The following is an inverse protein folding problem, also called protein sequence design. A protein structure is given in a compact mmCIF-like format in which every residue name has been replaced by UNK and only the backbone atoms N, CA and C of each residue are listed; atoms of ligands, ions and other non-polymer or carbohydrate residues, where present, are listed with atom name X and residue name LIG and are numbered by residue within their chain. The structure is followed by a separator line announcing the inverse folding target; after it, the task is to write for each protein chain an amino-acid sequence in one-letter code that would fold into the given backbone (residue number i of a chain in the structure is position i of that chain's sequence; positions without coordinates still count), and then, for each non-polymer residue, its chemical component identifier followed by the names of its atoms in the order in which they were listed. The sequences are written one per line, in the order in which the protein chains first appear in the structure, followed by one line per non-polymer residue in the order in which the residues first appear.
data_IF_175885983702
#
_entry.id   IF_175885983702
#
_cell.length_a   1.000
_cell.length_b   1.000
_cell.length_c   1.000
_cell.angle_alpha   90.00
_cell.angle_beta   90.00
_cell.angle_gamma   90.00
#
_symmetry.space_group_name_H-M   'P 1'
#
loop_
_entity.id
_entity.type
_entity.pdbx_description
1 polymer ?
#
# COMPACT_ATOMS: atom_id res chain seq x y z
N UNK A 1 -32.25 8.77 5.00
CA UNK A 1 -31.61 8.51 3.27
C UNK A 1 -31.99 8.88 1.90
N UNK A 2 -30.40 9.02 1.27
CA UNK A 2 -30.50 9.72 0.69
C UNK A 2 -31.69 9.48 -0.97
N UNK A 3 -32.26 10.79 -0.73
CA UNK A 3 -32.89 10.29 -2.15
C UNK A 3 -32.11 10.48 -3.71
N UNK A 4 -31.97 8.70 -4.30
CA UNK A 4 -31.86 9.25 -5.37
C UNK A 4 -32.35 9.97 -6.43
N UNK A 5 -32.37 10.87 -6.34
CA UNK A 5 -33.32 11.61 -7.54
C UNK A 5 -33.35 11.64 -8.92
N UNK A 6 -34.32 11.32 -9.45
CA UNK A 6 -34.44 10.96 -11.50
C UNK A 6 -33.72 12.23 -11.81
N UNK A 7 -33.25 13.35 -11.02
CA UNK A 7 -32.54 14.47 -11.92
C UNK A 7 -31.78 14.10 -12.22
N UNK A 8 -31.12 14.73 -13.54
CA UNK A 8 -29.98 15.14 -14.19
C UNK A 8 -28.79 15.15 -13.57
N UNK A 9 -27.83 14.45 -13.29
CA UNK A 9 -26.49 14.56 -12.69
C UNK A 9 -26.26 15.39 -12.75
N UNK A 10 -25.46 15.90 -11.35
CA UNK A 10 -24.81 17.35 -11.37
C UNK A 10 -25.96 18.12 -11.31
N UNK A 11 -27.20 18.07 -11.28
CA UNK A 11 -28.45 19.36 -10.93
C UNK A 11 -27.68 20.23 -9.54
N UNK A 12 -27.34 19.17 -8.24
CA UNK A 12 -26.89 19.45 -7.12
C UNK A 12 -25.67 20.00 -6.97
N UNK A 13 -24.75 19.88 -7.64
CA UNK A 13 -23.41 20.01 -7.71
C UNK A 13 -23.03 21.47 -8.16
N UNK A 14 -24.10 22.22 -8.73
CA UNK A 14 -23.99 23.78 -8.46
C UNK A 14 -23.73 24.09 -7.70
N UNK A 15 -24.16 24.02 -6.34
CA UNK A 15 -24.69 24.31 -5.04
C UNK A 15 -23.29 23.80 -4.20
N UNK A 16 -21.95 23.04 -4.90
CA UNK A 16 -20.80 23.02 -4.40
C UNK A 16 -20.05 24.17 -4.70
N UNK A 17 -19.44 25.09 -3.81
CA UNK A 17 -18.64 25.85 -4.50
C UNK A 17 -17.50 25.88 -5.78
N UNK A 18 -17.03 26.72 -6.59
CA UNK A 18 -16.10 25.70 -7.54
C UNK A 18 -14.77 25.54 -7.48
N UNK A 19 -14.55 26.05 -6.55
CA UNK A 19 -13.01 26.40 -6.13
C UNK A 19 -13.11 24.53 -4.73
N UNK A 20 -14.17 24.53 -4.26
CA UNK A 20 -14.48 22.78 -3.75
C UNK A 20 -14.40 22.03 -4.75
N UNK A 21 -15.32 22.16 -5.73
CA UNK A 21 -15.54 21.17 -6.71
C UNK A 21 -14.06 20.58 -7.45
N UNK A 22 -13.14 22.00 -7.75
CA UNK A 22 -11.89 21.60 -8.74
C UNK A 22 -10.91 20.97 -7.28
N UNK A 23 -10.86 21.40 -6.23
CA UNK A 23 -9.82 20.74 -5.28
C UNK A 23 -10.69 19.33 -4.71
N UNK A 24 -11.79 19.10 -5.17
CA UNK A 24 -12.15 17.58 -4.92
C UNK A 24 -12.46 16.98 -6.60
N UNK A 25 -11.43 17.18 -7.04
CA UNK A 25 -12.16 16.49 -8.30
C UNK A 25 -12.36 15.23 -8.56
N UNK A 26 -11.44 14.39 -7.73
CA UNK A 26 -11.45 12.55 -7.42
C UNK A 26 -12.94 12.63 -7.47
N UNK A 27 -13.61 13.30 -6.44
CA UNK A 27 -14.82 12.86 -6.58
C UNK A 27 -15.92 13.17 -7.64
N UNK A 28 -15.87 14.59 -8.00
CA UNK A 28 -16.96 15.28 -8.56
C UNK A 28 -16.41 14.94 -9.67
N UNK A 29 -15.40 14.61 -10.74
CA UNK A 29 -15.19 13.84 -12.15
C UNK A 29 -15.95 12.93 -12.24
N UNK A 30 -16.70 11.98 -11.33
CA UNK A 30 -17.25 10.53 -11.45
C UNK A 30 -18.32 10.68 -12.41
N UNK A 31 -18.09 10.33 -13.77
CA UNK A 31 -19.29 10.29 -14.55
C UNK A 31 -20.23 9.08 -14.29
N UNK A 32 -19.98 7.97 -13.89
CA UNK A 32 -21.19 6.92 -13.36
C UNK A 32 -21.12 6.12 -14.68
N UNK A 33 -19.98 5.63 -15.51
CA UNK A 33 -19.86 5.06 -16.19
C UNK A 33 -20.32 2.99 -16.14
N UNK A 34 -20.76 3.02 -14.80
CA UNK A 34 -20.05 1.69 -14.05
C UNK A 34 -19.47 0.77 -14.43
N UNK A 35 -18.26 1.03 -14.67
CA UNK A 35 -17.07 0.31 -14.48
C UNK A 35 -16.71 -0.13 -13.10
N UNK A 36 -17.33 -0.15 -12.28
CA UNK A 36 -16.35 -0.23 -10.80
C UNK A 36 -18.03 -0.98 -10.35
N UNK A 37 -18.70 -1.15 -11.32
CA UNK A 37 -19.90 -2.65 -10.90
C UNK A 37 -19.54 -3.78 -11.36
N UNK A 38 -18.23 -3.58 -11.63
CA UNK A 38 -18.11 -5.04 -12.16
C UNK A 38 -17.99 -6.14 -11.27
N UNK A 39 -18.18 -7.31 -11.75
CA UNK A 39 -18.58 -8.23 -10.55
C UNK A 39 -17.50 -9.66 -11.08
N UNK A 40 -16.54 -9.57 -11.96
CA UNK A 40 -15.65 -10.42 -12.47
C UNK A 40 -14.71 -10.49 -10.90
N UNK A 41 -14.76 -11.40 -10.84
CA UNK A 41 -13.61 -12.42 -9.57
C UNK A 41 -12.65 -12.16 -9.66
N UNK A 42 -11.88 -12.35 -10.93
CA UNK A 42 -10.44 -11.90 -11.58
C UNK A 42 -10.06 -10.69 -11.61
N UNK A 43 -11.13 -9.20 -11.38
CA UNK A 43 -10.49 -7.67 -11.91
C UNK A 43 -10.46 -7.73 -10.23
N UNK A 44 -9.13 -7.06 -10.08
CA UNK A 44 -9.01 -6.17 -8.94
C UNK A 44 -9.69 -4.86 -8.55
N UNK A 45 -10.43 -4.25 -9.62
CA UNK A 45 -11.55 -3.14 -9.49
C UNK A 45 -12.60 -3.36 -8.01
N UNK A 46 -12.64 -2.81 -7.34
CA UNK A 46 -13.58 -2.44 -6.25
C UNK A 46 -13.94 -4.03 -5.48
N UNK A 47 -12.95 -4.23 -4.53
CA UNK A 47 -13.27 -6.11 -4.07
C UNK A 47 -14.25 -5.69 -2.84
N UNK A 48 -14.29 -4.35 -2.55
CA UNK A 48 -15.13 -4.89 -1.29
C UNK A 48 -16.44 -4.56 -1.60
N UNK A 49 -17.16 -3.75 -2.86
CA UNK A 49 -18.30 -3.98 -3.59
C UNK A 49 -18.50 -5.01 -3.56
N UNK A 50 -17.68 -6.29 -3.97
CA UNK A 50 -18.26 -7.47 -4.67
C UNK A 50 -18.48 -8.49 -3.35
N UNK A 51 -18.10 -8.03 -2.08
CA UNK A 51 -18.25 -8.97 -1.41
C UNK A 51 -19.55 -8.75 -0.55
N UNK A 52 -19.64 -7.15 -0.29
CA UNK A 52 -21.39 -6.60 0.27
C UNK A 52 -22.13 -6.57 -0.31
N UNK A 53 -22.13 -6.34 -1.87
CA UNK A 53 -23.24 -6.32 -2.82
C UNK A 53 -24.01 -5.10 -2.77
N UNK A 54 -23.66 -3.97 -2.21
CA UNK A 54 -24.05 -2.86 -2.15
C UNK A 54 -23.71 -1.99 -2.89
N UNK A 55 -23.50 -0.68 -3.87
CA UNK A 55 -23.61 -0.09 -4.67
C UNK A 55 -22.78 1.09 -3.85
N UNK A 56 -22.93 1.35 -2.31
CA UNK A 56 -22.65 2.39 -1.84
C UNK A 56 -20.76 2.22 -1.38
N UNK A 57 -20.48 1.03 -1.56
CA UNK A 57 -19.54 0.70 -1.12
C UNK A 57 -18.11 0.48 -2.73
N UNK A 58 -18.68 0.65 -3.63
CA UNK A 58 -18.40 0.97 -5.02
C UNK A 58 -17.31 2.37 -4.97
N UNK A 59 -16.69 2.58 -5.96
CA UNK A 59 -16.25 3.77 -6.25
C UNK A 59 -16.72 4.87 -6.50
N UNK A 60 -17.72 4.83 -7.41
CA UNK A 60 -19.26 5.52 -7.65
C UNK A 60 -19.44 5.97 -6.61
N UNK A 61 -20.43 4.87 -5.83
CA UNK A 61 -21.14 4.94 -4.46
C UNK A 61 -20.45 6.32 -3.23
N UNK A 62 -19.41 5.63 -2.83
CA UNK A 62 -18.40 6.53 -2.48
C UNK A 62 -18.14 8.05 -2.81
N UNK A 63 -17.67 8.01 -4.02
CA UNK A 63 -17.88 9.48 -5.16
C UNK A 63 -19.12 10.27 -4.86
N UNK A 64 -20.22 9.45 -4.59
CA UNK A 64 -21.67 10.11 -4.89
C UNK A 64 -21.68 10.29 -3.17
N UNK A 65 -21.67 9.57 -2.47
CA UNK A 65 -21.44 10.29 -0.76
C UNK A 65 -20.66 11.57 -0.50
N UNK A 66 -19.86 11.99 -0.70
CA UNK A 66 -18.40 12.60 -0.80
C UNK A 66 -19.46 14.09 -1.59
N UNK A 67 -19.80 14.17 -2.89
CA UNK A 67 -20.57 14.90 -3.29
C UNK A 67 -21.71 15.66 -2.61
N UNK A 68 -22.43 14.70 -1.92
CA UNK A 68 -23.52 14.87 -1.34
C UNK A 68 -22.91 15.82 0.09
N UNK A 69 -22.07 15.19 0.66
CA UNK A 69 -21.51 15.74 1.93
C UNK A 69 -20.88 16.89 1.59
N UNK A 70 -20.13 17.14 0.77
CA UNK A 70 -19.36 18.64 0.16
C UNK A 70 -20.58 19.91 0.39
N UNK A 71 -21.54 19.20 -0.93
CA UNK A 71 -22.89 20.09 -0.67
C UNK A 71 -23.56 20.64 0.34
N UNK A 72 -23.88 19.56 1.21
CA UNK A 72 -24.45 19.63 2.77
C UNK A 72 -23.50 20.51 3.60
N UNK A 73 -22.35 20.16 3.54
CA UNK A 73 -20.87 21.44 4.29
C UNK A 73 -21.21 22.69 3.41
N UNK A 74 -21.51 22.96 2.27
CA UNK A 74 -21.86 24.43 1.80
C UNK A 74 -22.97 25.21 2.04
N UNK A 75 -23.94 24.40 2.26
CA UNK A 75 -25.15 24.51 2.63
C UNK A 75 -25.34 25.31 4.38
N UNK A 76 -23.97 24.72 5.02
CA UNK A 76 -23.62 24.97 6.38
C UNK A 76 -23.14 26.30 6.44
N UNK A 77 -22.33 27.18 5.26
CA UNK A 77 -21.62 27.79 5.13
C UNK A 77 -19.62 27.03 5.62
N UNK A 78 -19.48 25.68 5.18
CA UNK A 78 -18.44 25.23 5.73
C UNK A 78 -17.34 25.11 4.56
N UNK A 79 -16.64 25.48 4.54
CA UNK A 79 -15.42 25.58 3.31
C UNK A 79 -14.77 24.32 3.88
N UNK A 80 -14.72 23.43 3.16
CA UNK A 80 -13.33 22.11 3.25
C UNK A 80 -12.48 22.10 3.40
N UNK A 81 -11.61 23.28 2.00
CA UNK A 81 -10.55 23.46 1.60
C UNK A 81 -9.76 24.69 2.67
N UNK A 82 -10.77 25.61 3.55
CA UNK A 82 -10.38 26.16 4.29
C UNK A 82 -10.03 25.55 5.37
N UNK A 83 -10.90 24.48 5.83
CA UNK A 83 -10.50 23.56 6.84
C UNK A 83 -9.26 22.34 6.77
N UNK A 84 -9.25 22.30 5.68
CA UNK A 84 -7.82 21.68 5.31
C UNK A 84 -6.55 22.62 5.44
N UNK A 85 -6.33 23.64 5.23
CA UNK A 85 -5.45 24.84 5.38
C UNK A 85 -5.25 25.14 7.07
N UNK A 86 -6.15 25.41 7.50
CA UNK A 86 -5.78 25.38 9.06
C UNK A 86 -5.50 24.45 9.72
N UNK A 87 -5.98 23.27 9.66
CA UNK A 87 -4.81 21.87 10.46
C UNK A 87 -4.51 21.98 10.19
N UNK A 88 -2.97 22.49 9.92
CA UNK A 88 -1.46 22.46 10.24
C UNK A 88 -0.95 22.96 11.34
N UNK A 89 -1.62 24.46 11.24
CA UNK A 89 -1.67 25.64 12.35
C UNK A 89 -2.13 24.92 13.25
N UNK A 90 -3.62 24.57 13.81
CA UNK A 90 -3.77 24.23 14.97
C UNK A 90 -3.24 23.28 15.77
N UNK A 91 -2.96 23.22 16.59
CA UNK A 91 -1.89 22.65 17.58
C UNK A 91 -2.74 21.55 18.05
N UNK A 92 -2.59 20.68 18.27
CA UNK A 92 -3.63 19.74 19.71
C UNK A 92 -3.73 20.47 21.01
N UNK A 93 -4.55 20.98 21.04
CA UNK A 93 -4.78 22.03 22.27
C UNK A 93 -5.74 21.29 22.85
N UNK A 94 -5.79 21.46 24.01
CA UNK A 94 -6.74 21.05 25.49
C UNK A 94 -7.86 20.83 25.17
N UNK A 95 -8.50 21.91 24.61
CA UNK A 95 -9.50 22.57 24.22
C UNK A 95 -10.07 22.00 23.01
N UNK A 96 -9.08 21.28 21.71
CA UNK A 96 -8.99 20.51 21.02
C UNK A 96 -9.49 18.96 20.80
N UNK A 97 -9.08 18.72 22.11
CA UNK A 97 -8.86 17.01 22.79
C UNK A 97 -10.68 17.31 23.21
N UNK A 98 -10.49 18.16 24.32
CA UNK A 98 -12.35 18.40 24.71
C UNK A 98 -13.48 18.22 23.80
N UNK A 99 -13.43 18.97 22.70
CA UNK A 99 -14.51 18.75 21.88
C UNK A 99 -14.29 17.75 21.08
N UNK A 100 -13.50 17.41 20.59
CA UNK A 100 -13.14 15.78 19.76
C UNK A 100 -13.99 14.41 20.80
N UNK A 101 -13.44 14.73 22.00
CA UNK A 101 -14.28 13.79 23.17
C UNK A 101 -15.75 14.18 23.11
N UNK A 102 -16.39 15.18 23.76
CA UNK A 102 -17.29 15.58 23.51
C UNK A 102 -17.84 14.75 22.03
N UNK A 103 -18.13 15.34 21.01
CA UNK A 103 -18.23 14.77 19.59
C UNK A 103 -18.66 13.81 20.11
N UNK A 104 -17.41 12.54 19.93
CA UNK A 104 -17.40 11.41 20.19
C UNK A 104 -18.23 10.98 20.46
N UNK A 105 -18.50 11.25 21.60
CA UNK A 105 -19.35 10.58 22.76
C UNK A 105 -20.88 10.91 22.30
N UNK A 106 -20.98 12.34 22.12
CA UNK A 106 -22.27 12.47 21.45
C UNK A 106 -22.83 11.70 20.24
N UNK A 107 -21.95 11.32 19.56
CA UNK A 107 -22.45 10.08 18.11
C UNK A 107 -22.06 8.93 18.74
N UNK A 108 -21.44 8.38 19.68
CA UNK A 108 -21.92 7.10 20.63
C UNK A 108 -23.77 7.18 21.06
N UNK A 109 -23.97 8.33 21.56
CA UNK A 109 -25.31 8.29 21.98
C UNK A 109 -26.46 8.60 20.60
N UNK A 110 -25.62 8.22 19.79
CA UNK A 110 -26.78 8.39 18.09
C UNK A 110 -27.29 9.68 17.98
N UNK A 111 -26.25 10.99 18.21
CA UNK A 111 -26.64 12.47 17.79
C UNK A 111 -26.27 12.07 15.82
N UNK A 112 -27.19 12.66 15.16
CA UNK A 112 -26.61 12.28 13.69
C UNK A 112 -26.19 13.25 13.42
N UNK A 113 -25.06 13.07 12.56
CA UNK A 113 -23.84 13.57 11.77
C UNK A 113 -23.91 12.75 10.24
N UNK A 114 -24.16 13.57 9.26
CA UNK A 114 -24.29 13.09 7.99
C UNK A 114 -22.92 12.39 7.70
N UNK A 115 -22.00 12.87 8.11
CA UNK A 115 -20.66 12.78 7.88
C UNK A 115 -20.12 11.38 8.47
N UNK A 116 -20.89 10.59 9.26
CA UNK A 116 -20.87 9.39 9.90
C UNK A 116 -20.85 8.47 8.71
N UNK A 117 -22.19 8.69 7.56
CA UNK A 117 -22.37 7.70 6.71
C UNK A 117 -21.30 7.29 5.89
N UNK A 118 -20.85 8.91 5.64
CA UNK A 118 -20.05 8.75 4.55
C UNK A 118 -18.34 7.78 5.08
N UNK A 119 -18.28 8.04 6.28
CA UNK A 119 -17.20 7.31 6.82
C UNK A 119 -17.58 5.67 6.98
N UNK A 120 -18.74 5.46 7.57
CA UNK A 120 -19.37 4.11 7.24
C UNK A 120 -18.53 3.16 5.71
N UNK A 121 -19.24 4.12 4.86
CA UNK A 121 -18.80 3.98 3.39
C UNK A 121 -17.45 3.64 2.88
N UNK A 122 -16.37 4.64 3.75
CA UNK A 122 -15.15 4.59 3.74
C UNK A 122 -14.46 3.76 4.07
N UNK A 123 -14.50 3.23 5.52
CA UNK A 123 -14.29 2.18 5.92
C UNK A 123 -13.84 1.02 5.62
N UNK A 124 -14.72 0.62 5.04
CA UNK A 124 -14.99 -0.67 3.79
C UNK A 124 -13.49 -0.50 2.58
N UNK A 125 -13.40 0.60 2.65
CA UNK A 125 -12.25 0.94 1.31
C UNK A 125 -10.91 0.47 1.90
N UNK A 126 -10.60 -0.92 0.76
CA UNK A 126 -9.19 -1.31 1.09
C UNK A 126 -8.08 -0.23 0.37
N UNK A 127 -8.03 0.86 -0.05
CA UNK A 127 -7.39 2.05 -0.50
C UNK A 127 -6.11 1.39 -1.49
N UNK A 128 -6.64 0.32 -2.34
CA UNK A 128 -5.71 -0.45 -3.57
C UNK A 128 -5.16 0.34 -4.61
N UNK A 129 -6.46 1.39 -4.71
CA UNK A 129 -6.17 2.43 -6.53
C UNK A 129 -6.45 1.34 -7.18
N UNK A 130 -7.14 0.47 -7.22
CA UNK A 130 -7.50 0.21 -8.79
C UNK A 130 -8.35 0.93 -9.20
N UNK A 131 -9.37 1.62 -8.73
CA UNK A 131 -10.38 2.26 -9.23
C UNK A 131 -9.57 3.78 -10.10
N UNK A 132 -8.48 4.12 -9.41
CA UNK A 132 -7.64 5.61 -10.23
C UNK A 132 -7.39 4.70 -11.16
N UNK A 133 -6.18 3.63 -11.32
CA UNK A 133 -6.17 3.13 -12.87
C UNK A 133 -6.96 2.42 -13.71
N UNK A 134 -7.97 1.36 -13.22
CA UNK A 134 -8.48 1.02 -13.97
C UNK A 134 -9.86 1.40 -15.00
N UNK A 135 -10.22 2.91 -14.04
CA UNK A 135 -11.06 3.77 -14.39
C UNK A 135 -11.04 4.79 -14.93
N UNK A 136 -11.39 5.01 -16.66
CA UNK A 136 -11.38 5.69 -17.81
C UNK A 136 -11.05 7.42 -17.44
N UNK A 137 -12.02 7.90 -15.92
CA UNK A 137 -11.99 9.06 -15.75
C UNK A 137 -10.81 9.47 -14.19
N UNK A 138 -10.05 7.88 -14.05
CA UNK A 138 -9.03 7.76 -12.88
C UNK A 138 -9.75 8.59 -11.14
N UNK A 139 -11.09 7.91 -11.06
CA UNK A 139 -11.56 8.42 -10.03
C UNK A 139 -10.46 7.47 -9.03
N UNK A 140 -9.88 8.65 -7.79
CA UNK A 140 -8.84 7.92 -6.77
C UNK A 140 -9.86 8.30 -5.42
N UNK A 141 -11.02 6.94 -5.20
CA UNK A 141 -11.50 6.70 -3.93
C UNK A 141 -10.35 6.76 -2.91
N UNK A 142 -8.75 6.15 -2.95
CA UNK A 142 -8.10 6.54 -1.57
C UNK A 142 -7.61 7.87 -1.46
N UNK A 143 -7.65 8.78 -2.39
CA UNK A 143 -7.12 9.92 -1.96
C UNK A 143 -8.02 10.65 -1.50
N UNK A 144 -9.47 11.18 -2.25
CA UNK A 144 -10.54 11.63 -1.42
C UNK A 144 -10.95 10.88 0.09
N UNK A 145 -10.84 9.73 0.16
CA UNK A 145 -11.10 9.56 1.37
C UNK A 145 -10.16 9.61 2.59
N UNK A 146 -8.96 9.65 1.87
CA UNK A 146 -8.12 9.99 2.94
C UNK A 146 -7.78 11.74 3.49
N UNK A 147 -8.29 12.43 2.58
CA UNK A 147 -8.94 13.95 2.83
C UNK A 147 -9.95 13.80 3.89
N UNK A 148 -10.98 13.39 3.67
CA UNK A 148 -12.23 13.32 4.04
C UNK A 148 -11.97 12.66 5.12
N UNK A 149 -10.97 11.75 5.71
CA UNK A 149 -10.68 10.78 6.94
C UNK A 149 -10.12 12.12 7.92
N UNK A 150 -8.87 12.96 6.96
CA UNK A 150 -8.45 14.05 8.15
C UNK A 150 -9.75 15.00 8.63
N UNK A 151 -10.08 15.52 7.91
CA UNK A 151 -11.34 16.30 8.57
C UNK A 151 -12.03 15.48 9.13
N UNK A 152 -12.41 14.22 8.91
CA UNK A 152 -13.72 14.04 9.94
C UNK A 152 -12.92 13.96 11.55
N UNK A 153 -11.76 13.22 11.36
CA UNK A 153 -11.14 13.37 12.79
C UNK A 153 -10.04 14.55 13.38
N UNK A 154 -10.40 15.71 12.55
CA UNK A 154 -10.32 16.98 13.28
C UNK A 154 -11.29 17.05 14.16
N UNK A 155 -12.61 16.44 13.97
CA UNK A 155 -13.92 16.77 14.68
C UNK A 155 -14.11 15.76 15.65
N UNK A 156 -13.89 14.70 15.39
CA UNK A 156 -13.59 13.50 16.26
C UNK A 156 -12.54 12.68 16.52
N UNK A 157 -12.95 11.81 17.57
CA UNK A 157 -11.46 10.59 18.30
C UNK A 157 -11.26 10.08 16.89
N UNK A 158 -9.86 9.35 17.21
CA UNK A 158 -9.14 8.88 16.20
C UNK A 158 -9.08 7.65 16.80
N UNK A 159 -9.54 6.36 16.23
CA UNK A 159 -9.30 4.51 17.23
C UNK A 159 -7.75 4.70 17.31
N UNK A 160 -7.25 3.73 18.33
CA UNK A 160 -6.19 3.93 18.66
C UNK A 160 -5.13 2.97 17.83
N UNK A 161 -5.86 2.02 17.04
CA UNK A 161 -5.64 1.21 16.00
C UNK A 161 -4.62 2.26 14.87
N UNK A 162 -5.74 3.15 14.54
CA UNK A 162 -5.38 3.96 13.17
C UNK A 162 -3.70 5.15 13.91
N UNK A 163 -3.77 5.17 15.13
CA UNK A 163 -2.41 5.72 15.26
C UNK A 163 -1.21 4.80 15.32
N UNK A 164 -1.67 3.38 15.76
CA UNK A 164 -0.61 2.59 15.47
C UNK A 164 -0.19 2.10 13.98
N UNK A 165 -0.87 1.46 13.30
CA UNK A 165 -0.80 1.83 11.58
C UNK A 165 0.14 2.95 11.15
N UNK A 166 -0.29 4.58 11.57
CA UNK A 166 0.36 5.34 11.25
C UNK A 166 1.60 5.27 11.93
N UNK A 167 1.97 4.70 13.00
CA UNK A 167 3.33 4.74 13.41
C UNK A 167 4.31 3.71 13.19
N UNK A 168 3.71 2.35 12.51
CA UNK A 168 4.44 1.05 12.20
C UNK A 168 5.87 1.36 11.63
N UNK A 169 6.05 2.24 11.12
CA UNK A 169 7.60 2.53 10.47
C UNK A 169 8.43 3.25 11.66
N UNK A 170 7.88 3.41 12.49
CA UNK A 170 8.67 4.15 13.74
C UNK A 170 8.99 2.97 14.35
N UNK A 171 7.63 2.47 15.21
CA UNK A 171 8.26 1.12 16.19
C UNK A 171 8.95 0.21 15.75
N UNK A 172 8.80 -0.36 14.06
CA UNK A 172 8.92 -1.79 13.63
C UNK A 172 10.27 -1.79 14.00
N UNK A 173 11.27 -0.56 13.35
CA UNK A 173 12.84 -0.81 13.27
C UNK A 173 13.48 -1.01 14.79
N UNK A 174 12.32 -0.38 15.86
CA UNK A 174 12.76 -0.83 17.35
C UNK A 174 12.45 -2.35 17.80
N UNK A 175 11.46 -2.83 17.34
CA UNK A 175 11.48 -3.80 17.79
C UNK A 175 11.94 -5.47 16.79
N UNK A 176 12.23 -4.99 16.13
CA UNK A 176 13.58 -5.48 15.53
C UNK A 176 14.69 -5.76 15.86
N UNK A 177 15.39 -5.34 16.71
CA UNK A 177 16.18 -5.27 17.64
C UNK A 177 16.25 -6.62 18.55
N UNK A 178 14.95 -6.71 19.09
CA UNK A 178 14.45 -8.03 19.89
C UNK A 178 13.36 -8.51 19.50
N UNK A 179 13.85 -9.43 17.94
CA UNK A 179 12.47 -9.68 17.45
C UNK A 179 11.80 -10.87 17.82
N UNK A 180 12.60 -11.69 18.66
CA UNK A 180 12.19 -13.35 19.38
C UNK A 180 11.26 -13.07 20.32
N UNK A 181 11.85 -11.54 21.19
CA UNK A 181 10.96 -11.07 22.20
C UNK A 181 9.33 -10.70 22.03
N UNK A 182 9.65 -9.94 20.81
CA UNK A 182 8.09 -9.38 20.88
C UNK A 182 7.70 -10.10 19.99
N UNK A 183 8.04 -11.32 19.30
CA UNK A 183 7.08 -12.58 18.60
C UNK A 183 6.31 -13.03 19.68
N UNK A 184 7.42 -13.43 20.91
CA UNK A 184 6.37 -14.47 22.03
C UNK A 184 5.72 -13.26 23.04
N UNK A 185 5.59 -12.28 23.13
CA UNK A 185 4.78 -11.89 23.17
C UNK A 185 3.54 -11.41 22.56
N UNK A 186 3.61 -11.12 21.29
CA UNK A 186 2.22 -10.76 20.71
C UNK A 186 1.87 -12.37 20.13
N UNK A 187 2.22 -13.22 20.64
CA UNK A 187 1.72 -14.68 19.91
C UNK A 187 0.96 -15.11 21.38
N UNK A 188 0.97 -14.60 22.66
CA UNK A 188 0.46 -14.93 23.78
C UNK A 188 -1.19 -14.54 23.89
N UNK A 189 -1.58 -15.78 23.94
CA UNK A 189 -3.08 -15.79 23.85
C UNK A 189 -3.85 -14.38 24.54
N UNK A 190 -3.47 -13.46 25.64
CA UNK A 190 -4.14 -12.65 26.38
C UNK A 190 -3.49 -11.60 25.64
N UNK A 191 -2.27 -11.44 24.82
CA UNK A 191 -2.25 -10.48 23.82
C UNK A 191 -3.74 -10.18 22.71
N UNK A 192 -3.31 -11.24 22.57
CA UNK A 192 -4.54 -11.11 21.09
C UNK A 192 -5.45 -10.97 21.20
N UNK A 193 -6.32 -11.63 22.14
CA UNK A 193 -7.27 -11.09 23.16
C UNK A 193 -7.30 -9.70 23.46
N UNK A 194 -6.25 -8.93 23.97
CA UNK A 194 -6.56 -7.64 24.39
C UNK A 194 -6.27 -6.76 23.04
N UNK A 195 -5.15 -7.26 21.72
CA UNK A 195 -5.33 -6.87 21.05
C UNK A 195 -7.08 -6.70 19.98
N UNK A 196 -7.86 -7.34 19.92
CA UNK A 196 -8.69 -7.46 19.47
C UNK A 196 -9.90 -7.13 20.06
N UNK A 197 -10.08 -6.73 21.44
CA UNK A 197 -10.69 -6.15 22.22
C UNK A 197 -10.63 -4.75 22.46
N UNK A 198 -9.74 -4.50 22.52
CA UNK A 198 -9.32 -2.84 22.78
C UNK A 198 -8.82 -2.21 21.56
N UNK A 199 -7.88 -2.86 20.68
CA UNK A 199 -6.94 -2.20 19.60
C UNK A 199 -8.20 -2.15 18.18
N UNK A 200 -8.27 -3.25 18.41
CA UNK A 200 -9.54 -3.68 17.27
C UNK A 200 -8.60 -4.54 15.86
N UNK A 201 -7.38 -5.03 16.44
CA UNK A 201 -6.72 -5.78 15.29
C UNK A 201 -6.60 -7.28 15.67
N UNK A 202 -6.40 -8.04 15.19
CA UNK A 202 -6.65 -9.34 14.51
C UNK A 202 -4.95 -10.08 14.10
N UNK A 203 -4.69 -11.16 14.51
CA UNK A 203 -3.20 -12.11 13.31
C UNK A 203 -2.31 -10.85 13.39
N UNK A 204 -1.94 -10.30 14.09
CA UNK A 204 -0.84 -9.39 13.93
C UNK A 204 0.56 -10.01 13.28
N UNK A 205 0.98 -9.33 12.01
CA UNK A 205 2.08 -10.03 11.50
C UNK A 205 2.96 -10.17 12.30
N UNK A 206 4.34 -11.48 12.44
CA UNK A 206 5.25 -11.58 13.36
C UNK A 206 6.14 -10.66 12.48
N UNK A 207 7.42 -10.52 13.51
CA UNK A 207 8.86 -9.69 12.92
C UNK A 207 9.70 -10.98 12.56
N UNK A 208 10.33 -11.08 11.33
CA UNK A 208 11.22 -11.82 10.86
C UNK A 208 12.24 -12.14 12.36
N UNK A 209 12.93 -13.19 12.39
CA UNK A 209 13.65 -14.26 13.03
C UNK A 209 14.33 -15.06 11.86
N UNK A 210 15.56 -15.03 11.71
CA UNK A 210 16.72 -13.63 11.88
C UNK A 210 16.03 -12.21 11.61
N UNK A 211 16.68 -11.10 12.17
CA UNK A 211 16.01 -10.18 11.36
C UNK A 211 16.92 -9.54 10.06
N UNK A 212 16.34 -9.01 9.57
CA UNK A 212 17.04 -8.46 8.12
C UNK A 212 18.78 -7.68 8.38
N UNK A 213 19.47 -7.36 9.79
CA UNK A 213 20.70 -6.82 10.32
C UNK A 213 21.57 -8.29 10.28
N UNK A 214 20.49 -8.85 11.15
CA UNK A 214 21.70 -10.18 11.09
C UNK A 214 21.86 -10.89 9.94
N UNK A 215 20.89 -11.20 9.29
CA UNK A 215 21.14 -11.94 7.88
C UNK A 215 22.12 -11.28 7.23
N UNK A 216 22.07 -9.95 6.92
CA UNK A 216 23.17 -9.09 6.63
C UNK A 216 24.54 -9.02 7.16
N UNK A 217 24.73 -9.93 7.79
CA UNK A 217 26.28 -9.48 8.74
C UNK A 217 26.85 -10.55 7.87
N UNK A 218 28.47 -9.67 7.37
CA UNK A 218 29.36 -10.02 6.65
C UNK A 218 29.09 -9.61 5.65
N UNK A 219 28.07 -9.32 4.84
CA UNK A 219 27.66 -8.59 3.68
C UNK A 219 28.36 -7.31 3.41
N UNK A 220 29.82 -7.59 2.74
CA UNK A 220 30.50 -5.84 2.82
C UNK A 220 29.21 -4.36 2.54
N UNK A 221 28.59 -4.87 1.51
CA UNK A 221 27.95 -3.69 0.58
C UNK A 221 26.68 -3.36 1.69
N UNK A 222 26.50 -3.80 2.73
CA UNK A 222 24.96 -3.82 3.40
C UNK A 222 25.47 -2.16 4.47
N UNK A 223 26.56 -1.71 4.87
CA UNK A 223 27.25 -1.05 5.43
C UNK A 223 27.76 -0.02 4.74
N UNK A 224 27.80 0.24 3.75
CA UNK A 224 28.41 1.56 3.32
C UNK A 224 27.37 2.89 3.53
N UNK A 225 28.14 4.11 3.67
CA UNK A 225 27.64 5.27 3.98
C UNK A 225 27.34 6.12 3.09
N UNK A 226 26.47 6.94 3.03
CA UNK A 226 26.30 7.94 1.33
C UNK A 226 27.87 8.63 1.45
N UNK A 227 28.64 8.95 2.39
CA UNK A 227 29.89 9.49 2.05
C UNK A 227 31.03 8.92 1.01
N UNK A 228 30.54 7.68 2.13
CA UNK A 228 31.58 6.42 0.90
C UNK A 228 31.15 6.21 -0.24
N UNK A 229 29.70 6.25 -0.84
CA UNK A 229 29.56 5.85 -2.00
C UNK A 229 29.57 6.96 -2.50
N UNK A 230 29.72 8.39 -2.43
CA UNK A 230 30.31 9.56 -2.71
C UNK A 230 31.60 9.15 -3.56
N UNK A 231 32.69 8.76 -2.73
CA UNK A 231 34.54 9.31 -3.06
C UNK A 231 34.22 7.70 -4.33
N UNK A 232 33.36 6.94 -4.25
CA UNK A 232 33.62 5.64 -5.63
C UNK A 232 33.66 6.27 -7.04
N UNK A 233 34.56 5.92 -7.30
CA UNK A 233 34.40 6.04 -9.09
C UNK A 233 33.42 5.85 -10.23
N UNK A 234 33.30 6.46 -11.19
CA UNK A 234 31.86 6.06 -11.78
C UNK A 234 31.67 4.77 -11.99
N UNK A 235 33.53 4.25 -12.69
CA UNK A 235 33.43 2.79 -13.02
C UNK A 235 32.63 1.88 -11.72
N UNK A 236 33.38 1.85 -10.68
CA UNK A 236 32.81 1.31 -9.44
C UNK A 236 31.24 1.64 -9.04
N UNK A 237 30.74 2.76 -9.69
CA UNK A 237 29.64 2.97 -9.14
C UNK A 237 28.09 2.19 -10.42
N UNK A 238 29.00 2.21 -11.51
CA UNK A 238 27.98 1.39 -12.48
C UNK A 238 28.13 -0.26 -12.18
N UNK A 239 28.61 -0.52 -11.26
CA UNK A 239 28.30 -2.27 -11.05
C UNK A 239 27.69 -1.77 -9.84
N UNK A 240 27.27 -1.21 -9.22
CA UNK A 240 26.12 -1.09 -8.08
C UNK A 240 24.97 -0.88 -8.15
N UNK A 241 23.83 -1.44 -7.71
CA UNK A 241 22.55 -1.43 -7.09
C UNK A 241 22.29 -1.04 -5.59
N UNK A 242 21.36 0.12 -5.54
CA UNK A 242 20.84 0.56 -4.32
C UNK A 242 19.73 -0.18 -3.71
N UNK A 243 19.61 -0.80 -2.85
CA UNK A 243 18.16 -1.28 -1.94
C UNK A 243 17.30 0.12 -1.39
N UNK A 244 16.25 -0.44 -1.76
CA UNK A 244 15.67 0.67 -1.30
C UNK A 244 14.40 0.01 -0.19
N UNK A 245 14.70 0.20 1.28
CA UNK A 245 13.99 -0.29 2.09
C UNK A 245 12.72 -0.36 2.42
N UNK A 246 11.96 -1.00 2.91
CA UNK A 246 10.45 -0.92 2.84
C UNK A 246 10.17 -1.66 4.23
N UNK A 247 9.36 -1.30 4.76
CA UNK A 247 9.07 -1.32 6.63
C UNK A 247 8.24 -3.01 6.77
N UNK A 248 7.53 -3.31 4.98
CA UNK A 248 7.35 -4.85 6.04
C UNK A 248 7.69 -5.77 4.80
N UNK A 249 9.16 -5.63 3.97
CA UNK A 249 9.79 -6.60 3.76
C UNK A 249 10.88 -6.61 4.28
N UNK A 250 11.50 -5.42 5.15
CA UNK A 250 12.65 -5.15 6.25
C UNK A 250 12.01 -6.15 6.73
N UNK A 251 11.05 -5.98 7.57
CA UNK A 251 11.20 -6.23 9.14
C UNK A 251 10.09 -7.19 9.74
N UNK A 252 9.61 -7.87 8.17
CA UNK A 252 8.43 -8.69 8.52
C UNK A 252 8.63 -10.23 7.48
N UNK A 253 9.23 -9.51 6.47
CA UNK A 253 9.93 -10.44 5.43
C UNK A 253 11.24 -10.49 5.17
N UNK A 254 12.08 -10.18 5.74
CA UNK A 254 13.42 -10.14 5.71
C UNK A 254 14.30 -10.76 4.92
N UNK A 255 13.55 -12.10 4.78
CA UNK A 255 14.34 -13.14 3.72
C UNK A 255 14.43 -12.08 2.41
N UNK A 256 13.30 -12.45 1.98
CA UNK A 256 13.27 -11.56 0.47
C UNK A 256 13.62 -10.71 0.17
N UNK A 257 14.16 -9.74 1.15
CA UNK A 257 15.41 -8.15 0.73
C UNK A 257 16.81 -8.99 0.90
N UNK A 258 17.23 -10.35 1.59
CA UNK A 258 18.30 -10.89 1.67
C UNK A 258 18.51 -11.26 0.29
N UNK A 259 17.61 -12.53 0.02
CA UNK A 259 17.58 -13.03 -1.21
C UNK A 259 17.61 -11.86 -2.44
N UNK A 260 17.09 -10.80 -2.43
CA UNK A 260 17.53 -9.65 -3.50
C UNK A 260 18.75 -9.55 -3.34
N UNK A 261 19.24 -8.83 -2.21
CA UNK A 261 20.77 -8.90 -2.43
C UNK A 261 21.51 -9.79 -2.65
N UNK A 262 21.09 -11.09 -2.38
CA UNK A 262 21.91 -12.40 -3.38
C UNK A 262 22.01 -12.19 -4.72
N UNK A 263 20.62 -12.42 -5.34
CA UNK A 263 20.53 -12.42 -6.45
C UNK A 263 20.98 -10.88 -7.41
N UNK A 264 21.34 -9.52 -6.51
CA UNK A 264 21.97 -8.65 -7.13
C UNK A 264 23.69 -9.29 -7.47
N UNK A 265 24.14 -9.90 -6.32
CA UNK A 265 25.41 -10.35 -6.43
C UNK A 265 25.48 -11.19 -7.20
N UNK A 266 24.55 -11.83 -7.58
CA UNK A 266 24.78 -13.39 -8.38
C UNK A 266 24.59 -12.93 -9.92
N UNK A 267 23.54 -12.14 -10.28
CA UNK A 267 24.21 -10.88 -11.41
C UNK A 267 24.93 -9.90 -12.20
N UNK A 268 26.21 -10.25 -11.21
CA UNK A 268 27.32 -9.98 -11.57
C UNK A 268 27.27 -7.86 -10.51
N UNK A 269 26.24 -7.76 -10.05
CA UNK A 269 26.28 -6.19 -9.08
C UNK A 269 26.47 -6.18 -7.93
N UNK A 270 26.80 -4.94 -7.74
CA UNK A 270 27.42 -5.07 -6.17
C UNK A 270 25.94 -4.38 -5.17
N UNK A 271 25.09 -5.02 -4.42
CA UNK A 271 24.41 -4.26 -3.67
C UNK A 271 24.65 -3.67 -2.65
N UNK A 272 23.76 -2.46 -2.57
CA UNK A 272 24.27 -1.77 -0.80
C UNK A 272 22.52 -1.43 -0.55
N UNK A 273 22.45 -1.58 0.36
CA UNK A 273 21.32 -1.66 1.40
C UNK A 273 20.98 0.04 1.79
N UNK A 274 20.43 0.60 1.43
CA UNK A 274 20.30 2.18 1.67
C UNK A 274 19.57 2.65 3.16
N UNK A 275 19.84 2.58 4.18
CA UNK A 275 19.47 3.31 5.65
C UNK A 275 17.74 3.22 5.08
N UNK A 276 17.01 2.72 6.20
CA UNK A 276 15.87 2.40 6.33
C UNK A 276 14.88 4.47 6.35
N UNK A 277 14.56 4.39 5.37
CA UNK A 277 13.45 5.82 5.40
C UNK A 277 12.35 5.69 5.23
N UNK A 278 11.40 5.55 6.24
CA UNK A 278 9.93 5.83 6.44
C UNK A 278 8.94 5.99 4.61
N UNK A 279 8.38 5.38 4.40
CA UNK A 279 7.78 6.00 2.73
C UNK A 279 6.16 6.65 3.66
N UNK A 280 6.02 6.53 4.46
CA UNK A 280 4.61 6.99 5.06
C UNK A 280 3.19 6.44 4.67
N UNK A 281 3.37 5.77 3.74
CA UNK A 281 2.05 5.03 2.77
C UNK A 281 0.75 4.82 3.96
N UNK A 282 1.57 4.09 5.30
CA UNK A 282 0.29 3.98 6.48
C UNK A 282 -0.54 5.34 6.70
N UNK A 283 0.65 6.04 7.14
CA UNK A 283 0.10 8.01 7.42
C UNK A 283 -1.12 8.45 6.23
N UNK A 284 -0.91 8.18 5.59
CA UNK A 284 -1.64 8.54 3.99
C UNK A 284 -2.85 7.87 4.23
N UNK A 285 -3.06 6.47 4.05
CA UNK A 285 -4.02 5.27 4.02
C UNK A 285 -5.03 5.43 5.28
N UNK A 286 -4.45 6.03 6.86
CA UNK A 286 -5.04 6.04 7.91
C UNK A 286 -5.45 7.98 8.02
N UNK A 287 -5.47 8.82 6.83
CA UNK A 287 -5.72 10.20 6.43
C UNK A 287 -4.81 10.87 7.35
N UNK A 288 -3.64 10.53 8.32
CA UNK A 288 -3.07 11.51 8.49
C UNK A 288 -1.90 12.84 7.60
N UNK A 289 -2.81 13.33 7.18
CA UNK A 289 -2.14 13.70 5.74
C UNK A 289 -0.43 14.77 5.94
N UNK A 290 -1.39 15.86 7.02
CA UNK A 290 -0.06 16.59 7.65
C UNK A 290 0.81 15.96 7.83
N UNK A 291 1.73 14.64 8.84
CA UNK A 291 2.62 14.24 8.86
C UNK A 291 3.24 13.29 7.68
N UNK A 292 2.10 12.77 6.93
CA UNK A 292 2.68 11.99 5.18
C UNK A 292 3.40 13.04 4.56
N UNK A 293 3.00 14.42 4.64
CA UNK A 293 3.53 15.48 3.94
C UNK A 293 5.22 15.75 4.62
N UNK A 294 5.40 15.32 5.64
CA UNK A 294 6.33 15.63 6.64
C UNK A 294 7.23 14.61 5.89
N UNK A 295 6.92 13.41 6.15
CA UNK A 295 7.41 12.09 6.24
C UNK A 295 8.22 12.12 4.36
N UNK A 296 6.93 12.25 3.45
CA UNK A 296 7.08 12.25 2.37
C UNK A 296 8.37 13.50 1.64
N UNK A 297 8.10 14.37 2.40
CA UNK A 297 9.08 15.53 2.17
C UNK A 297 10.93 15.15 2.47
N UNK A 298 10.96 14.83 3.55
CA UNK A 298 12.27 13.68 4.11
C UNK A 298 12.87 12.65 3.47
N UNK A 299 12.25 11.88 3.27
CA UNK A 299 12.21 10.73 2.15
C UNK A 299 12.45 11.17 0.68
N UNK A 300 11.98 12.20 0.28
CA UNK A 300 12.13 12.48 -1.11
C UNK A 300 13.43 13.43 -1.04
N UNK A 301 13.50 14.24 0.06
CA UNK A 301 15.06 15.46 0.13
C UNK A 301 16.16 13.99 0.40
N UNK A 302 16.04 12.64 1.22
CA UNK A 302 16.85 11.71 1.01
C UNK A 302 17.01 11.29 0.07
N UNK A 303 16.19 10.73 -1.12
CA UNK A 303 16.01 9.93 -2.33
C UNK A 303 16.46 10.41 -2.92
N UNK A 304 16.83 11.77 -3.39
CA UNK A 304 16.97 12.83 -4.30
C UNK A 304 18.59 13.04 -4.26
N UNK A 305 19.15 13.10 -3.09
CA UNK A 305 20.20 12.76 -2.78
C UNK A 305 21.17 12.12 -3.27
N UNK A 306 20.55 10.41 -3.01
CA UNK A 306 21.06 9.49 -3.33
C UNK A 306 21.14 9.60 -4.44
N UNK A 307 19.99 10.01 -6.04
CA UNK A 307 19.52 10.16 -7.22
C UNK A 307 20.81 10.21 -7.60
N UNK A 308 21.69 11.46 -7.04
CA UNK A 308 22.52 12.19 -7.40
C UNK A 308 23.83 11.69 -7.82
N UNK A 309 24.10 10.28 -7.07
CA UNK A 309 24.58 9.39 -7.39
C UNK A 309 25.24 8.75 -8.26
N UNK A 310 23.85 8.80 -9.08
CA UNK A 310 24.04 8.12 -10.51
C UNK A 310 23.98 6.63 -10.86
N UNK A 311 23.49 5.85 -9.44
CA UNK A 311 22.85 4.33 -9.50
C UNK A 311 21.51 3.99 -9.40
N UNK A 312 21.55 2.78 -10.08
CA UNK A 312 19.84 2.49 -9.75
C UNK A 312 19.41 2.12 -8.53
N UNK A 313 18.55 2.29 -7.67
CA UNK A 313 17.70 2.54 -7.19
C UNK A 313 16.56 1.57 -7.18
N UNK A 314 15.84 0.14 -5.95
CA UNK A 314 15.65 -0.90 -6.21
C UNK A 314 14.52 -0.70 -5.05
N UNK A 315 13.22 -1.02 -5.29
CA UNK A 315 12.56 -1.26 -4.01
C UNK A 315 12.17 -2.89 -4.19
N UNK A 316 11.60 -3.51 -3.55
CA UNK A 316 10.62 -5.37 -4.06
C UNK A 316 9.47 -5.21 -3.17
N UNK A 317 8.71 -4.12 -2.76
CA UNK A 317 7.34 -4.15 -2.57
C UNK A 317 6.72 -3.20 -3.37
N UNK A 318 5.51 -3.78 -4.38
CA UNK A 318 5.80 -2.79 -5.16
C UNK A 318 4.61 -1.74 -4.79
N UNK A 319 3.63 -1.97 -3.61
CA UNK A 319 2.68 -1.02 -2.93
C UNK A 319 3.60 0.34 -2.52
N UNK A 320 4.41 0.39 -2.17
CA UNK A 320 5.66 1.25 -1.08
C UNK A 320 6.30 1.74 -2.34
N UNK A 321 6.95 1.13 -3.33
CA UNK A 321 7.79 1.42 -4.36
C UNK A 321 6.33 2.82 -5.08
N UNK A 322 5.21 2.35 -5.62
CA UNK A 322 4.33 2.99 -6.68
C UNK A 322 3.87 4.31 -5.38
N UNK A 323 3.76 3.98 -4.20
CA UNK A 323 3.90 5.02 -3.55
C UNK A 323 4.61 6.38 -3.67
N UNK A 324 5.94 5.97 -3.75
CA UNK A 324 7.12 7.64 -4.53
C UNK A 324 6.38 7.84 -5.65
N UNK A 325 5.78 7.16 -6.50
CA UNK A 325 5.11 7.63 -7.90
C UNK A 325 4.27 8.37 -8.10
N UNK A 326 3.32 7.89 -7.16
CA UNK A 326 1.51 8.23 -7.04
C UNK A 326 1.26 9.32 -6.12
N UNK A 327 1.31 8.92 -4.74
CA UNK A 327 0.95 9.82 -3.20
C UNK A 327 2.09 10.68 -3.14
N UNK A 328 3.67 10.64 -3.78
CA UNK A 328 4.14 11.99 -3.59
C UNK A 328 3.81 12.31 -4.36
N UNK A 329 3.96 12.67 -5.93
CA UNK A 329 3.50 13.37 -6.46
C UNK A 329 1.90 14.37 -6.26
N UNK A 330 1.29 13.53 -5.41
CA UNK A 330 -0.19 14.23 -5.50
C UNK A 330 0.20 15.46 -4.13
N UNK A 331 0.65 14.98 -3.26
CA UNK A 331 1.39 15.86 -1.90
C UNK A 331 2.30 16.67 -1.92
N UNK A 332 3.44 16.47 -2.99
CA UNK A 332 5.02 17.17 -3.10
C UNK A 332 4.75 18.14 -4.31
N UNK A 333 4.31 17.51 -5.31
CA UNK A 333 4.26 18.39 -6.46
C UNK A 333 5.74 18.51 -6.91
N UNK A 334 5.95 19.67 -7.16
CA UNK A 334 7.57 19.47 -7.85
C UNK A 334 8.44 19.88 -6.92
N UNK A 335 7.49 19.81 -5.48
CA UNK A 335 9.10 19.62 -4.29
C UNK A 335 9.70 17.92 -4.55
N UNK A 336 8.84 17.44 -4.68
CA UNK A 336 9.05 15.50 -5.02
C UNK A 336 10.55 15.42 -5.05
N UNK A 337 10.91 16.49 -6.16
CA UNK A 337 12.25 16.01 -7.40
C UNK A 337 12.13 15.06 -8.03
N UNK A 338 13.18 14.35 -9.11
CA UNK A 338 13.21 13.48 -9.57
C UNK A 338 13.67 12.69 -9.77
N UNK A 339 14.06 11.93 -8.32
CA UNK A 339 14.81 10.24 -8.10
C UNK A 339 13.51 9.07 -8.49
N UNK A 340 14.24 8.44 -8.94
CA UNK A 340 13.49 7.21 -9.34
C UNK A 340 13.26 5.81 -8.64
N UNK A 341 12.70 5.55 -8.17
CA UNK A 341 13.45 3.80 -7.32
C UNK A 341 12.10 2.86 -8.16
N UNK A 342 13.27 2.10 -8.99
CA UNK A 342 12.13 0.62 -9.67
C UNK A 342 12.10 -0.54 -8.84
N UNK A 343 11.36 -1.46 -9.76
CA UNK A 343 10.94 -2.57 -8.82
C UNK A 343 11.65 -3.47 -9.70
N UNK A 344 11.85 -4.43 -8.80
CA UNK A 344 12.81 -5.98 -9.20
C UNK A 344 12.83 -5.93 -10.98
N UNK A 345 11.58 -6.19 -11.12
CA UNK A 345 10.97 -6.04 -12.63
C UNK A 345 11.21 -5.73 -13.66
N UNK A 346 11.53 -4.22 -13.15
CA UNK A 346 11.65 -3.35 -13.76
C UNK A 346 13.31 -2.83 -14.22
N UNK A 347 14.14 -3.36 -13.24
CA UNK A 347 15.71 -3.55 -13.45
C UNK A 347 16.40 -4.34 -13.53
N UNK A 348 15.87 -5.16 -13.31
CA UNK A 348 16.62 -6.99 -13.40
C UNK A 348 16.56 -7.34 -15.56
N UNK A 349 16.00 -6.82 -16.68
CA UNK A 349 15.96 -6.84 -17.64
C UNK A 349 17.38 -5.72 -18.10
N UNK A 350 17.46 -4.87 -17.29
CA UNK A 350 18.88 -4.14 -17.54
C UNK A 350 20.18 -4.90 -16.92
N UNK A 351 20.26 -5.85 -15.99
CA UNK A 351 21.01 -6.13 -15.37
C UNK A 351 21.51 -7.67 -16.02
N UNK A 352 20.81 -8.02 -16.49
CA UNK A 352 20.88 -9.65 -16.98
C UNK A 352 21.44 -9.86 -18.38
N UNK A 353 22.31 -10.59 -18.93
CA UNK A 353 22.53 -10.85 -19.63
C UNK A 353 21.66 -11.02 -21.10
N UNK A 354 21.80 -11.19 -22.30
CA UNK A 354 21.04 -11.85 -23.50
C UNK A 354 20.81 -13.12 -23.10
N UNK A 355 19.39 -13.39 -23.72
CA UNK A 355 19.11 -14.20 -23.14
C UNK A 355 19.57 -15.86 -23.37
N UNK A 356 20.35 -17.00 -23.02
CA UNK A 356 20.70 -18.15 -23.12
C UNK A 356 19.93 -18.96 -23.57
N UNK A 357 19.85 -19.61 -24.93
CA UNK A 357 19.02 -20.55 -25.30
C UNK A 357 18.84 -22.11 -24.94
N UNK A 358 18.26 -22.05 -23.13
CA UNK A 358 18.02 -23.41 -22.53
C UNK A 358 16.88 -23.78 -22.91
N UNK A 359 16.86 -25.24 -23.35
CA UNK A 359 15.75 -25.90 -22.88
C UNK A 359 14.84 -25.97 -22.56
N UNK A 360 13.35 -25.70 -22.37
CA UNK A 360 12.52 -25.42 -21.47
C UNK A 360 12.12 -26.80 -20.69
N UNK A 361 12.70 -27.41 -20.54
CA UNK A 361 12.55 -28.38 -19.81
C UNK A 361 11.77 -29.16 -18.52
N UNK A 362 11.63 -27.69 -17.21
CA UNK A 362 11.27 -28.14 -16.63
C UNK A 362 9.61 -27.57 -16.03
N UNK A 363 9.36 -27.88 -15.01
CA UNK A 363 7.26 -27.47 -14.52
C UNK A 363 6.92 -26.26 -14.37
N UNK A 364 6.30 -25.71 -14.81
CA UNK A 364 5.87 -23.97 -14.72
C UNK A 364 5.76 -23.55 -13.26
N UNK A 365 6.23 -22.26 -13.78
CA UNK A 365 6.09 -21.94 -12.13
C UNK A 365 4.39 -20.58 -12.75
N UNK A 366 4.18 -19.87 -11.59
CA UNK A 366 2.73 -19.50 -11.77
C UNK A 366 2.16 -18.09 -10.98
N UNK A 367 2.98 -17.01 -11.74
CA UNK A 367 2.84 -15.48 -10.98
C UNK A 367 1.27 -14.80 -10.59
N UNK A 368 0.93 -14.66 -9.34
CA UNK A 368 0.20 -13.51 -8.68
C UNK A 368 0.76 -12.44 -8.47
N UNK A 369 0.33 -11.75 -9.51
CA UNK A 369 1.06 -10.18 -9.46
C UNK A 369 -0.02 -9.55 -8.33
N UNK A 370 0.87 -8.71 -7.78
CA UNK A 370 0.05 -7.49 -6.48
C UNK A 370 -1.00 -6.92 -7.41
N UNK A 371 -2.29 -6.60 -6.65
CA UNK A 371 -2.96 -5.86 -7.67
C UNK A 371 -2.89 -4.51 -7.93
N UNK A 372 -2.08 -3.77 -6.97
CA UNK A 372 -1.54 -2.54 -7.33
C UNK A 372 -0.91 -2.66 -8.55
N UNK A 373 0.55 -3.58 -8.48
CA UNK A 373 1.36 -3.71 -9.53
C UNK A 373 0.28 -3.61 -10.73
N UNK A 374 -0.38 -5.17 -10.80
CA UNK A 374 -0.99 -5.50 -12.27
C UNK A 374 -1.59 -4.11 -13.00
N UNK A 375 -2.32 -3.23 -11.90
CA UNK A 375 -3.15 -2.28 -12.27
C UNK A 375 -2.52 -0.64 -12.68
N UNK A 376 -1.59 -0.63 -11.60
CA UNK A 376 -0.92 0.55 -12.36
C UNK A 376 0.41 0.39 -13.06
N UNK A 377 0.69 -0.73 -13.63
CA UNK A 377 1.55 -1.55 -14.36
C UNK A 377 1.51 -2.85 -15.16
N UNK A 378 0.68 -2.65 -16.10
CA UNK A 378 0.31 -3.86 -16.53
C UNK A 378 1.03 -4.71 -17.52
N UNK A 379 2.30 -4.01 -17.92
CA UNK A 379 3.34 -4.71 -18.33
C UNK A 379 4.21 -5.78 -17.51
N UNK A 380 4.15 -5.83 -16.33
CA UNK A 380 4.70 -6.35 -14.99
C UNK A 380 4.46 -7.76 -14.99
N UNK A 381 3.74 -8.33 -15.57
CA UNK A 381 3.49 -10.04 -15.22
C UNK A 381 4.31 -10.16 -16.74
N UNK A 382 4.69 -9.95 -17.73
CA UNK A 382 4.66 -9.90 -19.14
C UNK A 382 6.39 -9.50 -19.07
N UNK A 383 6.59 -8.84 -18.35
CA UNK A 383 8.23 -8.82 -17.78
C UNK A 383 8.86 -9.26 -17.11
N UNK A 384 8.00 -10.25 -15.81
CA UNK A 384 8.21 -11.43 -15.23
C UNK A 384 8.74 -12.36 -15.59
N UNK A 385 7.88 -12.83 -16.62
CA UNK A 385 7.73 -13.80 -18.12
C UNK A 385 8.83 -13.94 -18.63
N UNK A 386 9.40 -12.69 -19.12
CA UNK A 386 10.63 -12.76 -19.95
C UNK A 386 11.85 -12.78 -19.29
N UNK A 387 11.95 -12.27 -17.85
CA UNK A 387 12.63 -12.65 -16.67
C UNK A 387 13.13 -14.22 -16.61
N UNK A 388 11.99 -14.81 -16.18
CA UNK A 388 11.80 -16.46 -16.16
C UNK A 388 12.61 -16.85 -17.55
N UNK A 389 11.79 -16.61 -18.69
CA UNK A 389 12.35 -17.45 -19.94
C UNK A 389 13.76 -17.00 -20.13
N UNK A 390 14.61 -15.67 -19.97
CA UNK A 390 16.14 -15.86 -19.95
C UNK A 390 16.85 -16.96 -19.39
N UNK A 391 16.60 -17.69 -18.53
CA UNK A 391 16.68 -18.79 -17.89
C UNK A 391 16.34 -20.38 -18.19
N UNK A 392 15.45 -20.31 -19.01
CA UNK A 392 14.89 -21.32 -19.85
C UNK A 392 14.07 -21.75 -18.48
N UNK A 393 13.03 -20.97 -17.42
CA UNK A 393 11.79 -21.51 -17.07
C UNK A 393 10.49 -20.69 -17.34
N UNK A 394 9.45 -21.43 -16.92
CA UNK A 394 8.18 -21.00 -17.59
C UNK A 394 7.65 -20.60 -16.63
N UNK A 395 7.59 -19.13 -16.65
CA UNK A 395 6.35 -18.47 -15.93
C UNK A 395 4.85 -18.27 -16.20
N UNK A 396 3.94 -18.36 -16.12
CA UNK A 396 2.59 -18.93 -15.86
C UNK A 396 2.07 -17.21 -15.46
N UNK A 397 1.25 -16.33 -15.73
CA UNK A 397 0.70 -15.21 -14.81
C UNK A 397 -0.87 -15.87 -14.23
N UNK A 398 -1.15 -15.64 -13.39
CA UNK A 398 -2.47 -16.45 -12.56
C UNK A 398 -3.33 -15.10 -12.61
N UNK A 399 -4.32 -15.07 -13.55
CA UNK A 399 -5.30 -13.82 -13.10
C UNK A 399 -6.47 -14.06 -12.00
N UNK A 400 -6.34 -13.15 -10.98
CA UNK A 400 -6.72 -13.26 -9.51
C UNK A 400 -7.15 -11.64 -9.69
N UNK A 401 -8.18 -11.41 -8.61
CA UNK A 401 -8.58 -10.29 -7.86
C UNK A 401 -7.32 -9.85 -7.19
N UNK A 402 -8.24 -9.15 -6.15
CA UNK A 402 -7.87 -8.86 -4.72
C UNK A 402 -7.43 -10.06 -3.45
N UNK A 403 -6.14 -9.68 -3.26
CA UNK A 403 -6.03 -11.18 -2.02
C UNK A 403 -6.63 -10.18 -0.62
N UNK A 404 -7.45 -9.31 -0.33
CA UNK A 404 -8.12 -8.82 0.91
C UNK A 404 -7.10 -8.22 1.64
N UNK A 405 -5.80 -8.32 1.92
CA UNK A 405 -5.45 -8.04 3.25
C UNK A 405 -4.81 -6.41 3.04
N UNK A 406 -5.01 -5.92 1.56
CA UNK A 406 -4.64 -4.49 1.45
C UNK A 406 -4.01 -4.05 3.00
N UNK A 407 -2.05 -4.32 2.98
CA UNK A 407 -1.63 -3.51 4.12
C UNK A 407 -2.14 -4.48 5.21
N UNK A 408 -3.12 -2.97 6.17
CA UNK A 408 -3.50 -4.02 7.55
C UNK A 408 -5.16 -3.77 7.92
N UNK A 409 -5.93 -3.56 6.42
CA UNK A 409 -7.06 -3.98 6.06
C UNK A 409 -7.97 -4.98 7.31
N UNK A 410 -7.04 -5.89 6.32
CA UNK A 410 -7.16 -7.56 6.66
C UNK A 410 -7.27 -7.85 7.94
N UNK A 411 -6.26 -7.28 8.78
CA UNK A 411 -6.17 -7.29 10.07
C UNK A 411 -6.51 -6.56 11.14
N UNK A 412 -7.69 -5.43 10.67
CA UNK A 412 -8.46 -4.66 11.50
C UNK A 412 -10.15 -5.85 11.84
N UNK A 413 -10.45 -5.79 13.19
CA UNK A 413 -11.67 -6.74 13.24
C UNK A 413 -13.03 -6.50 12.77
N UNK A 414 -13.09 -5.27 12.40
CA UNK A 414 -14.35 -4.70 11.38
C UNK A 414 -14.62 -5.22 9.91
N UNK A 415 -13.33 -5.62 9.42
CA UNK A 415 -12.66 -5.74 8.15
C UNK A 415 -12.48 -7.43 8.19
N UNK A 416 -12.38 -8.03 9.05
CA UNK A 416 -11.52 -9.57 9.00
C UNK A 416 -12.37 -10.30 8.56
N UNK A 417 -13.96 -10.30 8.48
CA UNK A 417 -14.46 -11.34 7.66
C UNK A 417 -14.85 -10.62 6.07
N UNK A 418 -15.01 -9.99 5.54
CA UNK A 418 -15.03 -8.86 4.23
C UNK A 418 -13.45 -9.56 3.75
N UNK A 419 -12.01 -9.43 4.47
CA UNK A 419 -10.66 -10.17 3.64
C UNK A 419 -11.06 -11.22 3.69
N UNK A 420 -11.19 -12.46 4.35
CA UNK A 420 -11.74 -13.28 4.02
C UNK A 420 -12.14 -13.81 3.03
N UNK A 421 -13.55 -12.81 2.77
CA UNK A 421 -14.62 -13.44 1.69
C UNK A 421 -14.09 -12.46 0.52
N UNK A 422 -13.23 -11.44 0.31
CA UNK A 422 -12.25 -11.38 -0.83
C UNK A 422 -11.51 -12.08 -1.31
N UNK A 423 -10.76 -12.83 -0.20
CA UNK A 423 -9.72 -13.85 -1.01
C UNK A 423 -10.35 -14.92 -1.21
N UNK A 424 -11.39 -15.48 -0.82
CA UNK A 424 -12.36 -16.67 -1.70
C UNK A 424 -12.73 -16.08 -2.75
N UNK A 425 -13.11 -15.46 -3.01
CA UNK A 425 -13.57 -15.19 -4.64
C UNK A 425 -13.01 -15.72 -5.81
N UNK A 426 -11.69 -15.28 -5.66
CA UNK A 426 -10.59 -15.84 -7.06
C UNK A 426 -8.94 -16.48 -6.18
N UNK A 427 -8.33 -15.95 -5.03
CA UNK A 427 -7.63 -16.29 -4.57
C UNK A 427 -6.94 -17.70 -4.19
N UNK A 428 -8.21 -18.37 -3.10
CA UNK A 428 -8.56 -19.43 -2.41
C UNK A 428 -8.74 -20.55 -3.08
N UNK A 429 -8.99 -20.77 -4.57
CA UNK A 429 -9.30 -21.89 -5.27
C UNK A 429 -7.83 -21.77 -6.40
N UNK A 430 -7.60 -20.88 -6.67
CA UNK A 430 -6.20 -20.78 -7.64
C UNK A 430 -5.22 -21.11 -6.66
N UNK A 431 -4.61 -20.76 -5.68
CA UNK A 431 -3.88 -21.25 -4.48
C UNK A 431 -4.07 -22.59 -4.43
N UNK A 432 -4.98 -23.16 -4.10
CA UNK A 432 -5.43 -24.87 -3.69
C UNK A 432 -5.31 -25.79 -5.10
N UNK A 433 -5.32 -25.03 -6.38
CA UNK A 433 -4.94 -25.78 -7.71
C UNK A 433 -3.98 -26.38 -7.69
N UNK A 434 -2.74 -25.00 -7.92
CA UNK A 434 -1.48 -25.20 -7.74
C UNK A 434 -0.45 -25.84 -7.51
N UNK A 435 0.36 -26.33 -7.64
CA UNK A 435 2.03 -26.74 -6.60
C UNK A 435 2.02 -25.10 -5.67
N UNK A 436 1.91 -25.39 -4.60
CA UNK A 436 2.47 -24.23 -3.66
C UNK A 436 3.59 -23.89 -3.91
N UNK A 437 4.83 -24.70 -4.11
CA UNK A 437 6.09 -24.42 -4.03
C UNK A 437 6.44 -23.63 -5.38
N UNK A 438 5.23 -23.88 -6.31
CA UNK A 438 5.70 -23.09 -7.37
C UNK A 438 5.02 -21.97 -7.45
N UNK A 439 3.85 -21.30 -6.79
CA UNK A 439 3.19 -20.30 -6.36
C UNK A 439 4.24 -18.97 -6.10
N UNK A 440 4.31 -17.84 -6.83
CA UNK A 440 4.83 -16.72 -7.13
C UNK A 440 4.45 -15.32 -6.74
N UNK A 441 4.60 -14.71 -5.46
CA UNK A 441 3.69 -13.79 -5.00
C UNK A 441 4.37 -12.05 -5.00
N UNK A 442 4.15 -11.20 -5.39
CA UNK A 442 5.22 -10.17 -5.63
C UNK A 442 4.93 -8.81 -4.71
N UNK A 443 3.59 -9.01 -4.00
CA UNK A 443 3.36 -8.34 -2.76
C UNK A 443 3.31 -8.68 -1.45
N UNK A 444 3.85 -8.02 -0.27
CA UNK A 444 3.88 -8.46 0.26
C UNK A 444 2.56 -8.83 1.23
N UNK A 445 1.76 -7.92 1.24
CA UNK A 445 0.63 -8.54 1.50
C UNK A 445 -0.08 -9.43 1.00
N UNK A 446 0.29 -9.80 0.19
CA UNK A 446 -0.27 -11.08 -0.58
C UNK A 446 -0.12 -11.95 0.33
N UNK A 447 0.82 -12.20 0.25
CA UNK A 447 2.48 -13.00 0.86
C UNK A 447 1.55 -14.04 2.07
N UNK A 448 1.62 -12.69 3.24
CA UNK A 448 0.82 -12.44 4.48
C UNK A 448 -0.48 -13.02 4.41
N UNK A 449 -1.17 -12.88 3.58
CA UNK A 449 -2.69 -13.44 3.73
C UNK A 449 -2.86 -14.74 2.78
N UNK A 450 -1.74 -15.09 1.89
CA UNK A 450 -1.98 -17.09 1.78
C UNK A 450 -1.42 -17.43 2.64
N UNK A 451 -0.30 -17.00 3.75
CA UNK A 451 0.43 -17.71 5.22
C UNK A 451 -0.69 -17.89 6.17
N UNK A 452 -1.29 -16.50 6.24
CA UNK A 452 -2.42 -16.58 6.90
C UNK A 452 -3.79 -17.54 7.41
N UNK A 453 -3.81 -17.74 6.30
CA UNK A 453 -5.39 -18.56 5.64
C UNK A 453 -4.89 -19.52 4.98
N UNK A 454 -4.02 -20.20 4.59
CA UNK A 454 -3.57 -21.38 4.07
C UNK A 454 -2.63 -22.03 5.02
N UNK A 455 -2.26 -21.47 6.28
CA UNK A 455 -0.87 -22.07 6.92
C UNK A 455 0.22 -22.05 7.00
N UNK A 456 1.16 -22.14 5.39
CA UNK A 456 1.99 -21.94 4.42
C UNK A 456 2.13 -20.55 3.57
N UNK A 457 3.77 -19.85 3.76
CA UNK A 457 3.91 -19.49 3.16
C UNK A 457 3.93 -19.48 1.31
N UNK A 458 4.09 -18.60 0.56
CA UNK A 458 4.39 -19.16 -0.86
C UNK A 458 5.99 -17.40 -1.11
N UNK A 459 6.24 -17.61 -2.35
CA UNK A 459 7.58 -17.41 -2.66
C UNK A 459 7.60 -15.78 -3.30
N UNK A 460 8.36 -15.01 -3.04
CA UNK A 460 8.80 -13.92 -4.19
C UNK A 460 9.58 -14.22 -5.59
N UNK A 461 8.99 -13.78 -6.91
CA UNK A 461 9.47 -14.26 -7.91
C UNK A 461 11.23 -14.00 -7.91
N UNK A 462 12.05 -13.36 -7.27
CA UNK A 462 13.20 -13.07 -7.03
C UNK A 462 13.74 -14.06 -6.45
N UNK A 463 13.08 -15.10 -5.12
CA UNK A 463 13.17 -15.91 -4.55
C UNK A 463 14.03 -17.00 -5.39
N UNK A 464 12.79 -17.38 -6.48
CA UNK A 464 12.62 -18.89 -7.55
C UNK A 464 13.79 -17.88 -8.36
N UNK A 465 14.03 -16.96 -8.61
CA UNK A 465 15.40 -16.98 -9.87
C UNK A 465 16.60 -17.12 -8.94
N UNK A 466 16.19 -17.15 -8.27
CA UNK A 466 17.98 -17.02 -7.24
C UNK A 466 18.01 -18.46 -7.03
N UNK A 467 16.87 -19.02 -6.83
CA UNK A 467 17.65 -20.91 -7.00
C UNK A 467 17.63 -21.54 -8.49
N UNK A 468 17.00 -20.71 -9.67
CA UNK A 468 16.98 -21.10 -10.66
C UNK A 468 18.34 -20.80 -11.27
N UNK A 469 19.11 -19.98 -10.97
CA UNK A 469 20.57 -19.06 -11.12
C UNK A 469 21.45 -20.05 -10.63
N UNK A 470 21.27 -20.52 -9.61
CA UNK A 470 21.95 -21.60 -8.87
C UNK A 470 23.13 -20.68 -7.44
#
# INVERSE_FOLDING_TARGET
MMKVDAVKRGTWDRQIPIAVRSAWRGAMECNGNGLCFNFDVKSPMCPSMKVSNHRIHSPKGRATLVREWLRLLADRGIDPNQLEKDLPEKRASLRTLVARTRNSWHARKGEYDFSHEVKEAMSGCLACKACSTQCPIKIDVPEFRSRFLQLYHSRYLRPVRDHLVATVESYAPLMAQAPKTFNFFINQPWMRKLSEKHIGMVDLPLLSTPSLKQRMVGHRSANMTLEQLETLSAEQKAKMVLVVQDPFTSYYDAQVVADFVRLVEKVGYQPVLLPFSPNGKAQHIKGFLTRFARTAQKTADFLNRVAQLGMPMVGVDPALVLCYRDEYNQVLGDKRGDFRVMLVHEWLPQALPEAREQENGGEAWYLFGHCTEVTALPAAPKQWAEIFARFGAKLENVSVGCCGMAGTYGHEVKNHANSLDIYALSWQQAIQRLPRNRCLVTGYSCRSQVKRIEGSGVRHPLQALLEIIG
#
